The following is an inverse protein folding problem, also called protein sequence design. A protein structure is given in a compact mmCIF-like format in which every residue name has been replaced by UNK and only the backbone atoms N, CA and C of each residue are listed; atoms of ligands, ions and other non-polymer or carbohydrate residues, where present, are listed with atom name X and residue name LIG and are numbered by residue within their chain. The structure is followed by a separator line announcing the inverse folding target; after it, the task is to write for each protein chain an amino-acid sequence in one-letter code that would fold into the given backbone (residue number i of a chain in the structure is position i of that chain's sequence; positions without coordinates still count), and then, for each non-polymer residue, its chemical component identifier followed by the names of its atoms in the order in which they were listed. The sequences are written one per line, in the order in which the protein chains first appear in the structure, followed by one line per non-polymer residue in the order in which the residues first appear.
data_IF_560599639875
#
_entry.id   IF_560599639875
#
_cell.length_a   1.000
_cell.length_b   1.000
_cell.length_c   1.000
_cell.angle_alpha   90.00
_cell.angle_beta   90.00
_cell.angle_gamma   90.00
#
_symmetry.space_group_name_H-M   'P 1'
#
loop_
_entity.id
_entity.type
_entity.pdbx_description
1 polymer ?
#
# COMPACT_ATOMS: atom_id res chain seq x y z
N UNK A 1 -12.13 -28.05 1.21
CA UNK A 1 -12.29 -27.90 -0.10
C UNK A 1 -13.28 -28.41 -0.86
N UNK A 2 -12.85 -30.04 -0.72
CA UNK A 2 -13.81 -31.17 -1.50
C UNK A 2 -14.88 -31.24 -0.69
N UNK A 3 -15.25 -31.03 0.67
CA UNK A 3 -16.49 -31.46 1.43
C UNK A 3 -17.57 -30.17 0.67
N UNK A 4 -17.00 -28.92 0.89
CA UNK A 4 -17.71 -27.61 0.14
C UNK A 4 -18.52 -27.88 -1.32
N UNK A 5 -17.53 -28.37 -1.81
CA UNK A 5 -17.55 -28.82 -3.64
C UNK A 5 -18.51 -29.41 -3.68
N UNK A 6 -18.93 -30.74 -2.85
CA UNK A 6 -19.68 -32.37 -2.55
C UNK A 6 -20.83 -31.65 -2.11
N UNK A 7 -20.55 -30.58 -1.25
CA UNK A 7 -22.70 -30.40 -0.55
C UNK A 7 -23.18 -29.40 -1.37
N UNK A 8 -22.22 -28.65 -2.49
CA UNK A 8 -22.70 -28.06 -3.32
C UNK A 8 -22.99 -28.68 -4.30
N UNK A 9 -22.44 -29.55 -4.68
CA UNK A 9 -23.19 -30.39 -6.05
C UNK A 9 -24.22 -31.02 -5.52
N UNK A 10 -24.21 -31.46 -4.12
CA UNK A 10 -25.44 -32.47 -4.51
C UNK A 10 -26.50 -31.52 -3.82
N UNK A 11 -26.33 -30.82 -3.02
CA UNK A 11 -27.71 -30.15 -2.83
C UNK A 11 -27.93 -29.16 -3.74
N UNK A 12 -28.74 -29.29 -4.93
CA UNK A 12 -28.75 -28.13 -5.96
C UNK A 12 -29.84 -27.07 -5.39
N UNK A 13 -30.61 -26.88 -4.12
CA UNK A 13 -31.05 -25.75 -4.05
C UNK A 13 -30.18 -24.80 -3.24
N UNK A 14 -29.17 -25.01 -2.64
CA UNK A 14 -27.65 -24.08 -1.95
C UNK A 14 -27.83 -23.22 -2.81
N UNK A 15 -27.24 -23.41 -3.72
CA UNK A 15 -27.19 -22.05 -4.59
C UNK A 15 -28.11 -20.80 -4.82
N UNK A 16 -29.03 -21.62 -4.94
CA UNK A 16 -30.61 -20.89 -4.64
C UNK A 16 -31.04 -20.12 -3.85
N UNK A 17 -30.82 -20.59 -2.76
CA UNK A 17 -30.88 -20.19 -1.35
C UNK A 17 -29.97 -19.22 -0.68
N UNK A 18 -28.25 -18.94 -1.25
CA UNK A 18 -27.42 -18.40 -0.97
C UNK A 18 -27.60 -16.83 -1.67
N UNK A 19 -28.39 -17.12 -3.17
CA UNK A 19 -29.07 -15.64 -4.11
C UNK A 19 -30.15 -15.31 -3.30
N UNK A 20 -31.11 -16.02 -2.73
CA UNK A 20 -31.56 -15.13 -2.25
C UNK A 20 -31.45 -14.46 -1.11
N UNK A 21 -30.39 -14.67 -0.28
CA UNK A 21 -29.94 -13.75 1.09
C UNK A 21 -28.60 -12.97 -0.02
N UNK A 22 -29.02 -12.54 -1.34
CA UNK A 22 -28.33 -11.53 -1.90
C UNK A 22 -29.02 -10.02 -1.76
N UNK A 23 -28.33 -8.72 -1.60
CA UNK A 23 -29.27 -7.25 -1.84
C UNK A 23 -28.19 -6.86 -2.92
N UNK A 24 -29.20 -6.64 -4.22
CA UNK A 24 -28.49 -6.03 -5.54
C UNK A 24 -27.74 -6.87 -5.96
N UNK A 25 -26.49 -6.97 -6.10
CA UNK A 25 -25.21 -7.66 -6.77
C UNK A 25 -24.46 -8.48 -5.46
N UNK A 26 -24.79 -8.41 -4.37
CA UNK A 26 -23.87 -8.61 -3.27
C UNK A 26 -24.60 -9.94 -2.66
N UNK A 27 -23.96 -10.96 -2.61
CA UNK A 27 -24.22 -12.07 -1.47
C UNK A 27 -23.44 -11.50 -0.36
N UNK A 28 -24.50 -11.38 0.81
CA UNK A 28 -24.05 -11.66 1.95
C UNK A 28 -23.17 -11.99 3.03
N UNK A 29 -23.74 -13.10 2.38
CA UNK A 29 -23.11 -14.43 3.52
C UNK A 29 -21.74 -14.81 2.74
N UNK A 30 -21.24 -14.71 1.40
CA UNK A 30 -20.31 -14.58 0.87
C UNK A 30 -19.03 -13.64 1.30
N UNK A 31 -20.01 -12.03 1.23
CA UNK A 31 -19.23 -10.84 2.19
C UNK A 31 -18.99 -11.45 3.36
N UNK A 32 -19.63 -11.51 4.31
CA UNK A 32 -18.63 -12.28 5.78
C UNK A 32 -18.02 -12.87 5.90
N UNK A 33 -18.12 -13.83 5.25
CA UNK A 33 -17.06 -15.24 5.09
C UNK A 33 -15.69 -14.44 4.66
N UNK A 34 -15.80 -13.44 3.58
CA UNK A 34 -14.68 -12.39 3.42
C UNK A 34 -14.31 -11.94 4.28
N UNK A 35 -15.16 -11.21 4.81
CA UNK A 35 -14.86 -9.98 5.16
C UNK A 35 -13.81 -11.19 7.44
N UNK A 36 -14.93 -12.14 7.49
CA UNK A 36 -13.95 -12.78 8.80
C UNK A 36 -12.84 -13.31 8.00
N UNK A 37 -12.43 -13.79 6.98
CA UNK A 37 -10.86 -14.22 6.43
C UNK A 37 -10.07 -13.67 6.28
N UNK A 38 -10.53 -12.43 6.03
CA UNK A 38 -9.59 -10.96 6.14
C UNK A 38 -8.98 -10.56 7.28
N UNK A 39 -10.62 -10.48 8.84
CA UNK A 39 -9.98 -10.33 9.78
C UNK A 39 -9.44 -10.97 10.64
N UNK A 40 -9.23 -12.97 10.56
CA UNK A 40 -8.98 -13.57 11.16
C UNK A 40 -7.39 -13.50 11.30
N UNK A 41 -6.63 -13.48 10.02
CA UNK A 41 -5.19 -13.07 10.19
C UNK A 41 -4.71 -11.81 11.26
N UNK A 42 -5.84 -10.64 10.51
CA UNK A 42 -5.24 -9.89 11.51
C UNK A 42 -5.19 -9.59 12.80
N UNK A 43 -6.01 -10.11 13.45
CA UNK A 43 -5.79 -10.60 14.57
C UNK A 43 -5.44 -11.25 15.24
N UNK A 44 -4.42 -11.97 14.68
CA UNK A 44 -3.24 -13.17 15.09
C UNK A 44 -2.18 -12.16 14.72
N UNK A 45 -1.74 -11.19 14.37
CA UNK A 45 -0.62 -10.72 13.62
C UNK A 45 0.34 -10.38 15.72
N UNK A 46 1.25 -10.67 15.68
CA UNK A 46 1.79 -9.76 16.55
C UNK A 46 2.69 -8.47 16.34
N UNK A 47 2.32 -7.35 16.45
CA UNK A 47 2.56 -6.28 16.04
C UNK A 47 4.30 -5.52 16.67
N UNK A 48 4.44 -6.28 17.38
CA UNK A 48 5.59 -6.06 18.44
C UNK A 48 7.07 -6.44 17.31
N UNK A 49 6.54 -7.52 16.37
CA UNK A 49 7.53 -7.99 15.86
C UNK A 49 7.74 -7.38 14.04
N UNK A 50 6.81 -6.41 13.53
CA UNK A 50 6.46 -5.76 12.66
C UNK A 50 7.39 -4.93 12.16
N UNK A 51 8.27 -4.07 13.45
CA UNK A 51 9.76 -3.07 12.90
C UNK A 51 10.46 -3.81 12.43
N UNK A 52 10.90 -5.28 13.04
CA UNK A 52 11.66 -5.87 12.56
C UNK A 52 12.05 -6.29 11.20
N UNK A 53 10.76 -7.42 10.99
CA UNK A 53 10.49 -7.75 9.44
C UNK A 53 10.48 -6.65 8.46
N UNK A 54 9.80 -5.21 8.84
CA UNK A 54 10.16 -3.88 7.81
C UNK A 54 11.41 -3.37 7.72
N UNK A 55 12.49 -3.45 8.48
CA UNK A 55 13.63 -3.55 8.60
C UNK A 55 14.59 -4.02 7.52
N UNK A 56 14.29 -5.38 7.40
CA UNK A 56 14.60 -6.30 6.31
C UNK A 56 14.41 -6.26 4.99
N UNK A 57 14.88 -5.33 4.42
CA UNK A 57 14.41 -4.71 2.92
C UNK A 57 14.38 -5.67 1.79
N UNK A 58 15.66 -6.58 1.90
CA UNK A 58 15.43 -8.38 1.13
C UNK A 58 14.46 -8.46 1.20
N UNK A 59 14.15 -9.16 2.59
CA UNK A 59 13.11 -10.33 2.68
C UNK A 59 11.53 -9.25 2.33
N UNK A 60 11.06 -8.16 2.47
CA UNK A 60 9.96 -6.77 1.98
C UNK A 60 10.25 -7.44 0.20
N UNK A 61 11.39 -6.69 -0.46
CA UNK A 61 11.34 -6.57 -1.53
C UNK A 61 11.35 -8.06 -2.04
N UNK A 62 11.52 -9.66 -1.89
CA UNK A 62 11.23 -10.76 -2.07
C UNK A 62 10.26 -11.05 -2.27
N UNK A 63 9.63 -10.46 -0.71
CA UNK A 63 7.97 -10.91 -0.80
C UNK A 63 7.17 -10.44 -2.12
N UNK A 64 7.38 -9.06 -2.15
CA UNK A 64 6.71 -7.85 -3.30
C UNK A 64 6.97 -8.56 -4.44
N UNK A 65 7.87 -8.31 -4.95
CA UNK A 65 8.61 -9.09 -6.33
C UNK A 65 8.02 -11.10 -6.53
N UNK A 66 7.81 -11.31 -5.59
CA UNK A 66 7.39 -13.26 -5.87
C UNK A 66 6.09 -13.09 -5.57
N UNK A 67 5.35 -11.93 -4.67
CA UNK A 67 4.07 -12.06 -4.52
C UNK A 67 3.58 -11.46 -5.80
N UNK A 68 3.91 -10.16 -6.45
CA UNK A 68 3.07 -9.43 -7.27
C UNK A 68 3.81 -9.83 -8.53
N UNK A 69 4.39 -10.34 -8.52
CA UNK A 69 5.34 -10.90 -10.28
C UNK A 69 4.91 -12.27 -10.38
N UNK A 70 5.17 -13.18 -9.51
CA UNK A 70 5.12 -14.62 -9.51
C UNK A 70 3.48 -14.83 -9.82
N UNK A 71 2.62 -14.54 -9.00
CA UNK A 71 1.33 -14.58 -9.31
C UNK A 71 0.73 -14.14 -10.80
N UNK A 72 0.91 -13.02 -11.06
CA UNK A 72 0.37 -12.67 -12.41
C UNK A 72 1.02 -13.76 -13.29
N UNK A 73 2.48 -13.61 -13.38
CA UNK A 73 3.23 -14.20 -14.76
C UNK A 73 2.55 -15.90 -14.69
N UNK A 74 2.58 -16.59 -13.50
CA UNK A 74 2.05 -17.64 -13.01
C UNK A 74 0.65 -18.02 -13.80
N UNK A 75 -0.50 -17.02 -13.22
CA UNK A 75 -1.68 -17.03 -14.12
C UNK A 75 -1.89 -17.06 -15.59
N UNK A 76 -1.23 -16.24 -15.90
CA UNK A 76 -1.14 -15.83 -17.13
C UNK A 76 -0.31 -16.69 -18.23
N UNK A 77 0.78 -17.69 -17.83
CA UNK A 77 1.62 -18.65 -18.40
C UNK A 77 0.24 -19.94 -18.33
N UNK A 78 -0.42 -19.71 -17.57
CA UNK A 78 -1.24 -20.92 -17.43
C UNK A 78 -2.57 -20.78 -18.57
N UNK A 79 -2.76 -19.41 -18.14
CA UNK A 79 -4.02 -19.07 -19.02
C UNK A 79 -3.53 -19.22 -20.71
N UNK A 80 -2.30 -18.91 -21.27
CA UNK A 80 -1.71 -19.10 -22.44
C UNK A 80 -1.67 -20.41 -22.73
N UNK A 81 -1.49 -21.62 -21.91
CA UNK A 81 -1.65 -22.88 -22.29
C UNK A 81 -3.00 -23.68 -22.48
N UNK A 82 -3.98 -23.31 -21.51
CA UNK A 82 -4.82 -23.44 -21.12
C UNK A 82 -6.01 -23.58 -22.06
N UNK A 83 -5.93 -21.81 -22.42
CA UNK A 83 -7.57 -21.13 -22.70
C UNK A 83 -6.83 -21.02 -24.49
N UNK A 84 -6.13 -21.63 -24.96
CA UNK A 84 -5.47 -20.98 -26.32
C UNK A 84 -6.80 -21.49 -26.80
N UNK A 85 -7.33 -22.42 -26.79
CA UNK A 85 -8.01 -23.26 -27.87
C UNK A 85 -9.77 -22.23 -27.76
N UNK A 86 -10.27 -21.74 -26.42
CA UNK A 86 -10.99 -20.96 -26.49
C UNK A 86 -11.20 -19.33 -26.90
N UNK A 87 -11.47 -18.56 -28.34
CA UNK A 87 -11.63 -17.83 -28.48
C UNK A 87 -12.79 -16.80 -27.71
N UNK A 88 -13.28 -16.79 -26.80
CA UNK A 88 -13.93 -16.11 -25.82
C UNK A 88 -13.28 -15.35 -25.03
N UNK A 89 -12.47 -16.46 -23.87
CA UNK A 89 -12.02 -15.76 -22.89
C UNK A 89 -10.83 -15.31 -23.06
N UNK A 90 -9.94 -15.58 -24.74
CA UNK A 90 -8.71 -15.31 -24.71
C UNK A 90 -9.18 -13.14 -24.87
N UNK A 91 -10.20 -12.95 -25.27
CA UNK A 91 -10.32 -11.54 -24.71
C UNK A 91 -10.05 -11.01 -23.70
N UNK A 92 -10.41 -11.62 -23.09
CA UNK A 92 -9.97 -11.09 -21.20
C UNK A 92 -8.25 -11.06 -21.81
N UNK A 93 -7.80 -11.94 -21.85
CA UNK A 93 -6.29 -11.93 -22.34
C UNK A 93 -5.79 -11.39 -22.87
N UNK A 94 -6.03 -10.54 -24.26
CA UNK A 94 -5.90 -9.35 -24.98
C UNK A 94 -6.20 -8.04 -24.17
N UNK A 95 -6.98 -8.13 -23.58
CA UNK A 95 -7.14 -6.74 -22.58
C UNK A 95 -6.07 -6.65 -21.75
N UNK A 96 -5.90 -7.82 -20.68
CA UNK A 96 -4.40 -7.44 -20.16
C UNK A 96 -3.17 -7.30 -20.57
N UNK A 97 -2.81 -7.67 -21.78
CA UNK A 97 -1.72 -7.28 -23.19
C UNK A 97 -2.13 -5.90 -23.35
N UNK A 98 -3.35 -5.60 -23.30
CA UNK A 98 -2.99 -4.12 -24.10
C UNK A 98 -3.39 -3.36 -22.91
N UNK A 99 -3.87 -3.42 -21.85
CA UNK A 99 -3.52 -2.39 -20.23
C UNK A 99 -2.29 -2.36 -19.82
N UNK A 100 -1.14 -3.74 -19.82
CA UNK A 100 0.14 -3.66 -20.00
C UNK A 100 1.13 -2.36 -20.61
N UNK A 101 0.52 -2.57 -21.76
CA UNK A 101 1.24 -2.25 -22.96
C UNK A 101 0.80 -0.62 -22.71
N UNK A 102 0.31 -0.27 -22.23
CA UNK A 102 -0.18 1.34 -22.11
C UNK A 102 0.56 2.20 -20.47
N UNK A 103 0.73 0.67 -19.52
CA UNK A 103 0.84 1.16 -18.34
C UNK A 103 2.09 1.39 -18.33
N UNK A 104 3.02 0.40 -18.92
CA UNK A 104 4.60 0.44 -18.87
C UNK A 104 5.20 2.12 -19.07
N UNK A 105 4.63 2.39 -20.23
CA UNK A 105 5.66 3.81 -20.53
C UNK A 105 4.96 4.79 -19.63
N UNK A 106 3.56 4.67 -19.21
CA UNK A 106 3.19 6.16 -18.25
C UNK A 106 3.99 5.49 -16.97
N UNK A 107 4.02 4.29 -16.73
CA UNK A 107 5.22 4.14 -14.89
C UNK A 107 6.76 4.24 -15.50
N UNK A 108 7.16 4.31 -16.72
CA UNK A 108 8.55 4.49 -16.62
C UNK A 108 8.63 6.05 -16.79
N UNK A 109 7.67 7.19 -17.23
CA UNK A 109 7.77 8.61 -16.56
C UNK A 109 7.27 9.23 -15.71
N UNK A 110 6.35 7.73 -14.63
CA UNK A 110 6.36 8.28 -13.33
C UNK A 110 7.17 8.27 -12.80
N UNK A 111 8.54 7.13 -12.97
CA UNK A 111 9.66 6.77 -12.18
C UNK A 111 10.65 7.78 -12.69
N UNK A 112 10.53 8.48 -13.96
CA UNK A 112 11.94 9.36 -14.18
C UNK A 112 11.44 10.96 -13.66
N UNK A 113 10.33 11.23 -13.89
CA UNK A 113 9.76 12.23 -12.67
C UNK A 113 9.80 12.25 -11.71
N UNK A 114 9.75 11.32 -10.81
CA UNK A 114 9.50 10.89 -9.79
C UNK A 114 11.13 11.32 -8.81
N UNK A 115 12.08 10.17 -10.13
CA UNK A 115 13.10 10.18 -9.65
C UNK A 115 13.77 11.27 -9.77
N UNK A 116 14.26 11.97 -10.68
CA UNK A 116 14.81 13.13 -10.65
C UNK A 116 14.37 14.39 -9.46
N UNK A 117 12.59 14.33 -8.82
CA UNK A 117 12.23 14.95 -8.31
C UNK A 117 12.82 14.60 -6.91
N UNK A 118 12.77 13.43 -6.73
CA UNK A 118 13.63 13.09 -5.32
C UNK A 118 14.96 13.46 -5.03
N UNK A 119 15.60 13.02 -6.38
CA UNK A 119 17.08 13.65 -6.36
C UNK A 119 16.90 14.94 -6.00
N UNK A 120 16.96 15.95 -6.39
CA UNK A 120 16.40 17.23 -6.49
C UNK A 120 16.60 17.52 -4.66
N UNK A 121 15.25 17.09 -4.40
CA UNK A 121 15.09 16.97 -3.20
C UNK A 121 16.21 16.49 -2.13
N UNK A 122 16.72 15.39 -2.49
CA UNK A 122 17.91 15.03 -1.50
C UNK A 122 19.49 16.01 -1.68
N UNK A 123 19.61 16.52 -2.62
CA UNK A 123 20.61 17.53 -2.81
C UNK A 123 20.24 18.17 -2.34
N UNK A 124 18.48 19.01 -2.16
CA UNK A 124 18.46 20.47 -1.37
C UNK A 124 18.68 20.35 0.03
N UNK A 125 18.06 19.08 0.81
CA UNK A 125 17.91 18.53 2.06
C UNK A 125 19.32 18.64 2.83
N UNK A 126 20.43 18.77 1.88
CA UNK A 126 21.79 19.34 2.86
C UNK A 126 21.48 20.32 3.54
N UNK A 127 20.93 21.27 2.39
CA UNK A 127 21.34 22.93 3.33
C UNK A 127 19.87 23.15 3.89
N UNK A 128 18.85 22.65 3.50
CA UNK A 128 17.43 23.00 3.69
C UNK A 128 17.94 23.54 5.68
N UNK A 129 18.68 22.49 6.09
CA UNK A 129 18.73 22.75 7.75
C UNK A 129 19.74 24.35 7.94
N UNK A 130 20.18 24.85 7.08
CA UNK A 130 21.23 25.94 7.54
C UNK A 130 20.36 26.97 6.73
N UNK A 131 20.14 26.95 5.90
CA UNK A 131 19.43 28.09 5.16
C UNK A 131 17.80 28.47 6.18
N UNK A 132 17.14 27.41 6.56
CA UNK A 132 16.31 27.81 7.34
C UNK A 132 16.27 28.47 8.67
N UNK A 133 17.39 28.02 9.11
CA UNK A 133 18.22 28.28 10.45
C UNK A 133 19.03 29.98 10.20
N UNK A 134 19.48 30.39 9.03
CA UNK A 134 19.79 31.20 9.02
C UNK A 134 18.57 32.72 8.22
N UNK A 135 17.79 31.93 7.80
CA UNK A 135 16.30 32.81 7.69
C UNK A 135 15.64 32.89 9.19
N UNK A 136 15.71 32.23 9.97
CA UNK A 136 14.96 32.61 11.06
C UNK A 136 16.10 33.49 11.86
N UNK A 137 17.05 33.27 12.01
CA UNK A 137 17.81 34.25 12.64
C UNK A 137 18.16 35.64 11.98
N UNK A 138 17.98 35.91 10.52
CA UNK A 138 17.79 37.15 9.76
C UNK A 138 16.36 37.79 10.25
N UNK A 139 15.25 37.17 10.00
CA UNK A 139 14.07 37.44 10.66
C UNK A 139 13.76 37.93 12.20
N UNK A 140 14.22 37.10 13.34
CA UNK A 140 14.65 37.35 14.62
C UNK A 140 15.37 39.06 14.58
N UNK A 141 16.70 39.19 13.99
CA UNK A 141 17.34 40.48 13.91
C UNK A 141 16.42 41.14 13.25
N UNK A 142 15.48 41.18 12.27
CA UNK A 142 14.42 42.24 12.11
C UNK A 142 13.55 42.73 12.79
N UNK A 143 12.73 41.31 13.71
CA UNK A 143 11.98 41.68 14.43
C UNK A 143 12.49 42.24 16.18
N UNK A 144 14.34 42.60 15.93
CA UNK A 144 14.52 42.82 17.21
C UNK A 144 14.03 42.26 18.22
N UNK A 145 14.12 40.72 18.28
CA UNK A 145 13.64 39.59 18.86
C UNK A 145 14.78 39.44 20.16
N UNK A 146 14.24 39.56 21.23
CA UNK A 146 15.45 39.47 22.20
C UNK A 146 16.11 37.70 22.52
N UNK A 147 17.54 37.72 21.95
CA UNK A 147 17.87 36.32 22.20
C UNK A 147 17.60 36.31 23.56
N UNK A 148 17.30 34.63 23.84
CA UNK A 148 16.81 33.74 25.41
C UNK A 148 18.60 34.35 26.48
N UNK A 149 19.03 35.34 26.34
CA UNK A 149 20.11 35.16 27.60
C UNK A 149 19.78 34.29 28.49
N UNK A 150 21.19 33.24 28.85
CA UNK A 150 21.30 32.46 29.74
C UNK A 150 21.33 33.15 31.67
N UNK A 151 20.96 34.12 31.29
CA UNK A 151 20.76 35.38 32.34
C UNK A 151 20.10 36.44 32.76
N UNK A 152 19.09 36.17 32.60
CA UNK A 152 17.54 36.96 32.70
C UNK A 152 16.65 35.95 33.89
N UNK A 153 16.05 36.43 34.53
CA UNK A 153 15.41 36.27 35.74
C UNK A 153 13.92 35.32 35.47
N UNK A 154 14.21 34.81 34.11
CA UNK A 154 12.78 34.01 33.78
C UNK A 154 12.54 32.66 33.98
N UNK A 155 13.62 32.16 34.94
CA UNK A 155 13.50 30.61 35.22
C UNK A 155 13.09 30.57 36.59
N UNK A 156 12.80 32.30 37.11
CA UNK A 156 12.26 32.12 38.84
C UNK A 156 10.39 32.01 38.27
N UNK A 157 10.09 32.43 36.97
CA UNK A 157 8.73 32.67 36.42
C UNK A 157 8.25 31.14 36.42
N UNK A 158 8.60 30.53 35.87
CA UNK A 158 8.30 29.01 35.68
C UNK A 158 7.25 28.59 36.88
N UNK A 159 7.73 28.31 38.06
CA UNK A 159 6.84 28.06 38.96
C UNK A 159 5.77 28.75 39.29
N UNK A 160 5.63 30.01 38.69
CA UNK A 160 4.22 30.60 39.11
C UNK A 160 2.80 30.40 38.09
N UNK A 161 3.12 30.01 37.24
CA UNK A 161 2.73 29.63 35.98
C UNK A 161 1.87 27.67 36.01
N UNK A 162 2.50 27.16 36.67
CA UNK A 162 1.40 26.32 37.00
C UNK A 162 0.88 26.05 38.53
#
# INVERSE_FOLDING_TARGET
MAPGILLGSVITGLPAALDSLSVGTTNLPIAIGLLVMMYLPLAKVRYEELPRVLADRRVLALSLVQNWLMGPVFMFALALVFLRDQPKYMIGLNLIVLALRIAIPLALRFILQFGLSFLMGWIFAADYRRTTAEAFTRQAAILNWPSPSPRSGWTRLYPLLL
#
